data_IF_112470112535
#
_entry.id   IF_112470112535
#
_cell.length_a   1.000
_cell.length_b   1.000
_cell.length_c   1.000
_cell.angle_alpha   90.00
_cell.angle_beta   90.00
_cell.angle_gamma   90.00
#
_symmetry.space_group_name_H-M   'P 1'
#
loop_
_entity.id
_entity.type
_entity.pdbx_description
1 polymer ?
#
# COMPACT_ATOMS: atom_id res chain seq x y z
N UNK A 1 8.57 -36.83 -17.34
CA UNK A 1 8.75 -35.51 -16.90
C UNK A 1 8.21 -34.75 -16.53
N UNK A 2 7.52 -34.36 -14.80
CA UNK A 2 6.77 -33.06 -14.69
C UNK A 2 6.54 -32.21 -15.22
N UNK A 3 5.57 -31.60 -15.64
CA UNK A 3 5.53 -29.89 -16.11
C UNK A 3 6.11 -29.40 -14.95
N UNK A 4 6.99 -28.77 -14.57
CA UNK A 4 6.75 -27.76 -13.78
C UNK A 4 6.07 -26.86 -13.83
N UNK A 5 4.64 -26.39 -12.85
CA UNK A 5 4.03 -25.92 -13.15
C UNK A 5 4.71 -23.68 -12.26
N UNK A 6 5.02 -23.24 -13.39
CA UNK A 6 5.44 -21.96 -13.16
C UNK A 6 4.86 -21.49 -12.13
N UNK A 7 4.99 -21.16 -10.96
CA UNK A 7 4.60 -20.13 -9.92
C UNK A 7 4.24 -19.20 -10.41
N UNK A 8 3.03 -18.45 -10.26
CA UNK A 8 2.59 -17.24 -10.32
C UNK A 8 3.27 -16.51 -9.51
N UNK A 9 3.72 -15.24 -9.67
CA UNK A 9 4.53 -14.30 -8.53
C UNK A 9 3.73 -13.33 -8.21
N UNK A 10 3.17 -12.91 -7.21
CA UNK A 10 2.38 -11.50 -7.00
C UNK A 10 3.38 -10.52 -6.76
N UNK A 11 3.05 -9.52 -7.38
CA UNK A 11 3.92 -8.30 -6.72
C UNK A 11 3.82 -7.52 -5.32
N UNK A 12 4.83 -7.22 -4.85
CA UNK A 12 4.89 -6.54 -3.70
C UNK A 12 3.78 -5.76 -3.46
N UNK A 13 3.41 -4.73 -4.81
CA UNK A 13 2.24 -3.53 -4.32
C UNK A 13 1.15 -3.97 -4.83
N UNK A 14 0.84 -5.52 -4.98
CA UNK A 14 -0.49 -5.86 -4.94
C UNK A 14 -0.97 -6.83 -3.98
N UNK A 15 0.06 -6.65 -3.18
CA UNK A 15 -0.63 -7.01 -1.32
C UNK A 15 -1.47 -6.09 -0.61
N UNK A 16 -2.68 -6.72 -0.30
CA UNK A 16 -3.95 -6.14 0.33
C UNK A 16 -4.24 -7.35 0.81
N UNK A 17 -5.73 -6.81 2.29
CA UNK A 17 -5.54 -7.46 3.30
C UNK A 17 -7.23 -8.56 2.53
N UNK A 18 -7.25 -8.33 1.20
CA UNK A 18 -7.87 -9.28 0.21
C UNK A 18 -7.58 -10.64 -0.40
N UNK A 19 -6.05 -10.72 0.02
CA UNK A 19 -5.42 -11.89 0.07
C UNK A 19 -5.18 -12.45 1.34
N UNK A 20 -5.59 -12.06 2.72
CA UNK A 20 -5.30 -12.68 3.67
C UNK A 20 -6.09 -14.38 3.64
N UNK A 21 -6.94 -14.71 2.91
CA UNK A 21 -7.73 -15.61 2.80
C UNK A 21 -6.67 -16.63 1.59
N UNK A 22 -6.10 -16.13 0.99
CA UNK A 22 -5.30 -17.13 0.04
C UNK A 22 -3.62 -16.90 0.38
N UNK A 23 -2.95 -18.18 -0.66
CA UNK A 23 -1.37 -17.79 -0.21
C UNK A 23 -0.91 -17.71 -1.41
N UNK A 24 0.12 -16.99 -1.41
CA UNK A 24 0.63 -16.08 -2.60
C UNK A 24 2.12 -16.27 -2.52
N UNK A 25 3.19 -16.23 -3.89
CA UNK A 25 4.31 -16.09 -4.26
C UNK A 25 4.35 -15.31 -4.39
N UNK A 26 5.82 -15.00 -3.96
CA UNK A 26 6.50 -13.81 -3.93
C UNK A 26 8.16 -13.98 -3.98
N UNK A 27 8.42 -13.01 -5.10
CA UNK A 27 9.97 -13.22 -4.96
C UNK A 27 10.83 -11.96 -5.05
N UNK A 28 11.38 -11.34 -3.85
CA UNK A 28 11.73 -10.51 -2.74
C UNK A 28 13.58 -10.36 -2.40
N UNK A 29 14.31 -8.91 -2.52
CA UNK A 29 15.39 -9.04 -1.79
C UNK A 29 15.20 -8.43 -0.85
N UNK A 30 15.85 -8.70 0.00
CA UNK A 30 16.01 -8.31 1.32
C UNK A 30 17.03 -6.97 1.94
N UNK A 31 16.53 -6.02 2.38
CA UNK A 31 16.58 -4.58 2.62
C UNK A 31 17.20 -4.30 3.92
N UNK A 32 16.52 -4.89 5.00
CA UNK A 32 16.74 -4.94 6.18
C UNK A 32 16.55 -6.19 7.33
N UNK A 33 17.21 -6.20 8.07
CA UNK A 33 17.01 -7.44 8.88
C UNK A 33 17.46 -7.34 10.66
N UNK A 34 16.01 -7.07 11.07
CA UNK A 34 16.59 -7.19 12.46
C UNK A 34 16.64 -8.38 13.49
N UNK A 35 16.97 -9.39 12.97
CA UNK A 35 17.35 -10.69 13.51
C UNK A 35 18.60 -10.85 14.00
N UNK A 36 19.24 -9.71 14.18
CA UNK A 36 20.49 -9.71 15.10
C UNK A 36 21.41 -9.08 16.02
N UNK A 37 19.77 -8.31 16.06
CA UNK A 37 19.00 -7.09 17.10
C UNK A 37 19.21 -7.79 18.71
N UNK A 38 20.09 -7.69 19.33
CA UNK A 38 19.92 -8.71 20.81
C UNK A 38 18.84 -7.83 21.71
N UNK A 39 18.80 -6.61 21.45
CA UNK A 39 17.40 -5.82 22.25
C UNK A 39 16.04 -6.51 22.23
N UNK A 40 15.86 -6.86 21.18
CA UNK A 40 14.34 -8.36 20.72
C UNK A 40 14.86 -9.14 21.08
N UNK A 41 14.14 -9.41 22.47
CA UNK A 41 13.51 -10.65 23.23
C UNK A 41 12.69 -11.62 21.96
N UNK A 42 12.31 -10.97 21.01
CA UNK A 42 11.01 -11.63 20.45
C UNK A 42 11.50 -12.92 19.81
N UNK A 43 10.95 -14.10 19.81
CA UNK A 43 11.02 -15.23 18.71
C UNK A 43 11.11 -14.94 17.46
N UNK A 44 10.50 -13.95 16.90
CA UNK A 44 10.35 -13.98 15.27
C UNK A 44 11.44 -12.18 14.83
N UNK A 45 11.52 -12.34 13.98
CA UNK A 45 12.43 -11.55 13.26
C UNK A 45 11.60 -10.91 11.99
N UNK A 46 11.37 -9.23 12.02
CA UNK A 46 11.15 -8.57 11.23
C UNK A 46 12.23 -8.70 9.98
N UNK A 47 12.13 -9.12 8.52
CA UNK A 47 13.10 -8.28 7.61
C UNK A 47 11.87 -7.16 6.54
N UNK A 48 12.64 -6.15 6.38
CA UNK A 48 11.96 -5.50 4.94
C UNK A 48 12.62 -6.34 3.96
N UNK A 49 11.60 -6.65 3.30
CA UNK A 49 11.53 -7.10 1.89
C UNK A 49 10.66 -6.65 1.08
N UNK A 50 11.69 -6.29 -0.63
CA UNK A 50 11.22 -5.67 -1.66
C UNK A 50 11.22 -6.04 -2.87
N UNK A 51 10.68 -5.24 -3.95
CA UNK A 51 10.38 -5.92 -5.78
C UNK A 51 10.34 -4.52 -6.00
N UNK A 52 10.46 -4.48 -7.65
CA UNK A 52 10.35 -2.98 -8.26
C UNK A 52 9.26 -1.96 -7.55
N UNK A 53 7.90 -3.08 -7.22
CA UNK A 53 6.90 -2.69 -7.30
C UNK A 53 6.84 -1.83 -5.96
N UNK A 54 7.47 -1.94 -4.66
CA UNK A 54 7.26 -1.70 -3.53
C UNK A 54 8.53 -2.49 -2.43
N UNK A 55 8.37 -2.26 -1.10
CA UNK A 55 8.46 -3.08 -0.20
C UNK A 55 7.52 -3.41 1.21
N UNK A 56 7.60 -4.77 2.00
CA UNK A 56 6.59 -5.04 2.77
C UNK A 56 7.74 -5.51 4.02
N UNK A 57 6.81 -5.55 5.07
CA UNK A 57 7.73 -6.31 6.13
C UNK A 57 7.34 -7.80 6.52
N UNK A 58 8.71 -8.89 6.23
CA UNK A 58 8.13 -10.49 5.95
C UNK A 58 9.13 -10.25 7.74
N UNK A 59 7.63 -11.74 8.40
CA UNK A 59 8.10 -12.03 9.72
C UNK A 59 8.74 -13.35 9.42
N UNK A 60 10.19 -13.90 10.23
CA UNK A 60 10.28 -14.87 10.30
C UNK A 60 10.85 -15.15 11.29
N UNK A 61 10.72 -16.57 11.73
CA UNK A 61 11.49 -17.13 13.28
C UNK A 61 12.83 -17.04 13.24
N UNK A 62 13.60 -16.49 14.11
CA UNK A 62 14.51 -15.35 14.48
C UNK A 62 15.89 -16.78 13.97
N UNK A 63 15.29 -18.05 14.36
CA UNK A 63 16.20 -19.32 13.81
C UNK A 63 16.77 -18.92 12.35
N UNK A 64 15.86 -18.66 11.59
CA UNK A 64 16.08 -18.83 10.13
C UNK A 64 16.66 -17.80 9.33
N UNK A 65 16.19 -16.38 10.28
CA UNK A 65 15.93 -14.71 9.97
C UNK A 65 17.65 -14.85 10.51
N UNK A 66 18.06 -14.94 11.07
CA UNK A 66 19.81 -15.09 11.92
C UNK A 66 20.51 -15.24 10.02
N UNK A 67 20.17 -16.43 9.24
CA UNK A 67 20.82 -16.51 8.42
C UNK A 67 20.56 -16.19 6.89
N UNK A 68 20.01 -14.98 7.08
CA UNK A 68 19.12 -14.09 5.83
C UNK A 68 20.16 -12.79 6.67
N UNK A 69 20.72 -12.00 5.00
CA UNK A 69 21.65 -11.00 5.13
C UNK A 69 21.11 -10.11 4.12
N UNK A 70 20.64 -8.75 4.52
CA UNK A 70 20.84 -7.78 3.33
C UNK A 70 21.05 -7.93 1.86
N UNK A 71 20.56 -7.81 0.71
CA UNK A 71 20.91 -8.53 -0.40
C UNK A 71 20.54 -9.65 -0.74
N UNK A 72 20.32 -10.25 -0.10
CA UNK A 72 19.63 -11.88 -0.10
C UNK A 72 18.05 -11.92 -1.00
N UNK A 73 17.94 -12.68 -2.28
CA UNK A 73 16.67 -12.79 -2.69
C UNK A 73 16.13 -13.94 -2.57
N UNK A 74 15.09 -13.84 -1.53
CA UNK A 74 14.09 -14.75 -1.30
C UNK A 74 13.16 -15.02 -2.33
N UNK A 75 12.66 -16.75 -2.10
CA UNK A 75 11.62 -16.77 -3.05
C UNK A 75 10.59 -17.38 -1.88
N UNK A 76 9.45 -17.11 -1.71
CA UNK A 76 8.21 -16.94 -0.71
C UNK A 76 7.41 -17.51 -1.64
N UNK A 77 7.40 -19.34 -0.85
CA UNK A 77 6.41 -19.91 -1.42
C UNK A 77 5.01 -19.94 -0.27
N UNK A 78 3.75 -20.60 -1.49
CA UNK A 78 2.69 -20.71 -0.44
C UNK A 78 2.92 -19.32 1.05
N UNK A 79 3.18 -17.95 1.06
CA UNK A 79 3.10 -17.51 2.03
C UNK A 79 1.26 -16.55 2.27
N UNK A 80 1.16 -16.28 3.32
CA UNK A 80 0.51 -15.60 3.91
C UNK A 80 -0.04 -14.27 4.06
N UNK A 81 -0.54 -13.20 3.52
CA UNK A 81 -0.46 -11.62 4.43
C UNK A 81 -1.34 -11.78 5.16
N UNK A 82 -0.96 -11.19 6.46
CA UNK A 82 -1.32 -10.89 7.58
C UNK A 82 -1.75 -9.86 7.54
N UNK A 83 -2.88 -9.16 8.24
CA UNK A 83 -3.34 -8.05 9.13
C UNK A 83 -3.41 -7.90 10.03
N UNK A 84 -2.58 -7.19 10.53
CA UNK A 84 -2.22 -6.92 12.28
C UNK A 84 -2.03 -4.91 12.66
N UNK A 85 -2.89 -5.05 13.76
CA UNK A 85 -3.10 -3.37 14.00
C UNK A 85 -3.51 -2.75 12.97
N UNK A 86 -4.17 -3.10 11.77
CA UNK A 86 -4.38 -2.12 10.38
C UNK A 86 -3.38 -2.18 9.46
N UNK A 87 -2.28 -2.83 9.69
CA UNK A 87 -1.10 -3.02 8.98
C UNK A 87 -0.54 -5.01 8.56
N UNK A 88 -0.52 -4.47 7.00
CA UNK A 88 0.46 -5.90 5.98
C UNK A 88 0.98 -6.76 6.16
N UNK A 89 1.53 -7.33 6.89
CA UNK A 89 2.92 -8.09 6.92
C UNK A 89 2.37 -10.36 6.52
N UNK A 90 3.68 -10.03 5.51
CA UNK A 90 4.33 -11.81 5.40
C UNK A 90 4.01 -12.29 6.29
N UNK A 91 3.57 -13.54 6.08
CA UNK A 91 4.30 -14.67 7.69
C UNK A 91 4.19 -15.94 6.92
N UNK A 92 5.00 -16.69 7.24
CA UNK A 92 4.95 -18.20 6.98
C UNK A 92 5.36 -18.72 5.28
N UNK A 93 4.64 -20.15 5.37
CA UNK A 93 5.06 -20.58 4.15
C UNK A 93 6.18 -20.84 4.01
N UNK A 94 7.09 -21.41 3.03
CA UNK A 94 8.64 -21.86 2.52
C UNK A 94 9.55 -20.72 2.02
N UNK A 95 10.32 -20.53 2.69
CA UNK A 95 11.14 -19.61 2.22
C UNK A 95 12.62 -20.38 1.85
N UNK A 96 13.25 -20.04 0.31
CA UNK A 96 13.88 -20.29 -0.37
C UNK A 96 14.93 -19.02 -0.72
N UNK A 97 16.42 -19.16 -0.44
CA UNK A 97 17.65 -18.27 -0.80
C UNK A 97 17.68 -18.33 -2.15
N UNK A 98 17.01 -17.82 -3.07
CA UNK A 98 17.95 -18.38 -4.53
C UNK A 98 18.57 -16.82 -5.63
N UNK A 99 19.42 -16.20 -5.03
CA UNK A 99 20.01 -15.21 -5.33
C UNK A 99 20.64 -14.40 -4.42
N UNK A 100 21.09 -13.02 -4.75
CA UNK A 100 22.12 -11.89 -3.95
C UNK A 100 21.99 -10.76 -5.23
N UNK A 101 21.78 -9.72 -4.37
CA UNK A 101 21.96 -7.85 -5.33
C UNK A 101 21.33 -7.69 -6.65
N UNK A 102 21.07 -8.89 -7.61
CA UNK A 102 20.88 -8.44 -8.53
C UNK A 102 18.84 -8.49 -9.12
N UNK A 103 18.43 -7.39 -7.91
CA UNK A 103 16.54 -7.63 -8.14
C UNK A 103 16.49 -6.05 -7.78
N UNK A 104 15.98 -5.27 -8.93
CA UNK A 104 15.29 -4.19 -8.63
C UNK A 104 14.31 -4.03 -7.44
N UNK A 105 14.41 -3.26 -6.49
CA UNK A 105 13.40 -2.77 -5.42
C UNK A 105 13.07 -1.55 -5.16
N UNK A 106 12.14 -0.96 -4.88
CA UNK A 106 11.39 -0.08 -4.57
C UNK A 106 10.94 0.39 -3.12
N UNK A 107 11.53 1.17 -2.34
CA UNK A 107 11.62 1.30 -0.85
C UNK A 107 11.06 2.56 -0.39
N UNK A 108 10.62 3.41 -1.44
CA UNK A 108 9.17 4.54 -1.11
C UNK A 108 7.72 3.86 -1.34
N UNK A 109 7.67 2.75 -1.67
CA UNK A 109 6.60 2.20 -1.53
C UNK A 109 6.32 1.39 -0.95
N UNK A 110 6.26 1.39 0.65
CA UNK A 110 6.10 0.45 1.62
C UNK A 110 4.48 0.08 2.35
N UNK A 111 4.25 -1.07 1.69
CA UNK A 111 2.95 -2.15 1.87
C UNK A 111 2.79 -2.05 3.24
N UNK A 112 3.92 -1.95 4.21
CA UNK A 112 3.35 -2.59 5.78
C UNK A 112 3.09 -1.30 6.36
N UNK A 113 3.85 0.19 5.81
CA UNK A 113 3.48 0.97 6.20
C UNK A 113 1.78 1.70 5.76
N UNK A 114 1.22 1.30 4.77
CA UNK A 114 -0.20 1.58 4.71
C UNK A 114 -1.32 1.09 5.70
N UNK A 115 -1.99 1.65 6.04
CA UNK A 115 -3.07 1.78 6.78
C UNK A 115 -4.11 1.32 6.40
N UNK A 116 -5.31 0.25 7.02
CA UNK A 116 -5.81 -0.27 6.37
C UNK A 116 -7.38 0.25 7.08
N UNK A 117 -8.58 0.50 6.54
CA UNK A 117 -9.86 0.63 7.60
C UNK A 117 -10.95 0.17 7.31
N UNK A 118 -12.10 -0.03 7.47
CA UNK A 118 -12.91 -0.53 7.12
C UNK A 118 -14.28 0.35 6.30
N UNK A 119 -14.43 0.11 4.86
CA UNK A 119 -14.69 1.36 4.36
C UNK A 119 -16.66 1.91 5.08
N UNK A 120 -16.17 2.84 5.27
CA UNK A 120 -18.14 3.88 5.79
C UNK A 120 -18.64 3.69 4.67
N UNK A 121 -18.86 3.05 3.48
CA UNK A 121 -20.22 2.71 2.63
C UNK A 121 -20.01 1.55 2.81
N UNK A 122 -19.46 0.70 3.01
CA UNK A 122 -19.33 -0.90 3.20
C UNK A 122 -18.24 -1.43 4.23
N UNK A 123 -18.80 -1.88 5.36
CA UNK A 123 -17.78 -2.28 6.66
C UNK A 123 -16.95 -3.69 6.43
N UNK A 124 -17.63 -4.21 5.11
CA UNK A 124 -17.15 -5.63 5.31
C UNK A 124 -16.02 -5.30 4.12
N UNK A 125 -15.54 -4.32 3.36
CA UNK A 125 -14.55 -4.16 2.87
C UNK A 125 -13.15 -3.07 3.86
N UNK A 126 -11.71 -3.43 3.51
CA UNK A 126 -10.91 -2.86 3.73
C UNK A 126 -10.22 -2.01 2.81
N UNK A 127 -10.24 -0.67 2.91
CA UNK A 127 -9.80 0.54 1.94
C UNK A 127 -8.46 0.63 2.69
N UNK A 128 -7.60 1.93 1.65
CA UNK A 128 -6.39 2.02 2.15
C UNK A 128 -6.70 3.86 2.93
N UNK A 129 -6.17 3.53 3.93
CA UNK A 129 -6.38 5.25 4.76
C UNK A 129 -5.35 5.64 4.16
N UNK A 130 -5.73 6.53 3.16
CA UNK A 130 -4.78 7.36 2.05
C UNK A 130 -4.56 9.05 3.64
N UNK A 131 -4.93 8.79 5.05
CA UNK A 131 -4.86 9.94 6.05
C UNK A 131 -5.85 10.79 5.39
N UNK A 132 -6.61 11.53 6.44
CA UNK A 132 -7.11 12.87 6.24
C UNK A 132 -6.46 14.16 5.81
N UNK A 133 -4.81 13.57 5.51
CA UNK A 133 -4.12 14.51 4.60
C UNK A 133 -4.09 15.02 3.30
N UNK A 134 -4.66 13.32 2.48
CA UNK A 134 -5.25 13.98 1.06
C UNK A 134 -6.53 14.91 1.03
N UNK A 135 -7.42 14.95 2.19
CA UNK A 135 -8.38 15.78 2.34
C UNK A 135 -8.17 17.23 2.70
N UNK A 136 -7.53 17.01 3.74
CA UNK A 136 -6.58 18.62 5.03
C UNK A 136 -5.93 19.27 3.62
N UNK A 137 -4.95 17.95 2.73
CA UNK A 137 -4.10 18.90 1.80
C UNK A 137 -5.37 19.92 0.70
N UNK A 138 -6.30 18.66 0.19
CA UNK A 138 -7.09 19.14 -0.65
C UNK A 138 -7.80 20.57 -0.33
N UNK A 139 -7.80 19.95 0.99
CA UNK A 139 -8.42 21.63 1.60
C UNK A 139 -7.56 22.66 1.45
N UNK A 140 -6.68 22.76 2.25
CA UNK A 140 -5.22 23.61 2.46
C UNK A 140 -4.76 24.23 1.09
N UNK A 141 -4.90 23.03 -0.21
CA UNK A 141 -4.67 23.86 -1.41
C UNK A 141 -6.02 24.51 -1.89
N UNK A 142 -6.81 23.81 -2.24
CA UNK A 142 -8.21 24.84 -2.17
C UNK A 142 -7.90 25.90 -1.39
N UNK A 143 -7.56 26.35 0.16
CA UNK A 143 -7.72 27.61 0.70
C UNK A 143 -6.31 28.54 0.18
N UNK A 144 -5.29 28.30 -0.10
CA UNK A 144 -4.08 28.62 -0.46
C UNK A 144 -4.35 29.27 -2.15
N UNK A 145 -5.10 28.72 -2.26
CA UNK A 145 -5.36 29.33 -4.16
C UNK A 145 -6.33 30.28 -3.83
N UNK A 146 -7.41 29.91 -3.05
CA UNK A 146 -8.26 30.95 -2.56
C UNK A 146 -7.77 32.39 -1.81
N UNK A 147 -6.54 32.03 -1.39
CA UNK A 147 -6.06 33.66 -1.00
C UNK A 147 -4.75 34.06 -1.71
N UNK A 148 -4.07 33.32 -2.60
CA UNK A 148 -3.69 33.97 -3.71
C UNK A 148 -4.84 34.55 -4.55
N UNK A 149 -5.64 34.06 -4.71
CA UNK A 149 -6.27 34.68 -5.65
C UNK A 149 -7.32 36.35 -5.09
N UNK A 150 -7.38 36.15 -3.67
CA UNK A 150 -7.70 37.05 -3.00
C UNK A 150 -7.04 38.30 -3.06
N UNK A 151 -5.74 38.05 -2.89
CA UNK A 151 -4.62 39.08 -3.07
C UNK A 151 -3.97 39.55 -4.54
N UNK A 152 -4.34 38.76 -5.50
CA UNK A 152 -4.18 39.24 -6.83
C UNK A 152 -5.12 39.93 -7.97
N UNK A 153 -6.76 39.72 -7.20
CA UNK A 153 -7.71 39.79 -8.05
C UNK A 153 -8.85 40.59 -7.24
N UNK A 154 -8.49 41.04 -5.93
CA UNK A 154 -9.51 41.86 -5.12
C UNK A 154 -10.52 40.45 -4.56
N UNK A 155 -10.97 40.80 -3.58
CA UNK A 155 -12.45 40.21 -2.94
C UNK A 155 -14.00 39.97 -3.36
N UNK A 156 -13.81 41.38 -4.23
CA UNK A 156 -14.69 41.48 -5.07
C UNK A 156 -15.41 40.89 -6.66
N UNK A 157 -14.71 40.18 -7.20
CA UNK A 157 -14.05 39.88 -8.47
C UNK A 157 -14.39 38.28 -9.05
N UNK A 158 -14.68 37.29 -7.74
CA UNK A 158 -15.02 35.96 -7.37
C UNK A 158 -16.25 36.22 -7.94
N UNK A 159 -16.70 35.31 -9.06
CA UNK A 159 -18.38 34.50 -9.52
C UNK A 159 -18.19 33.55 -9.25
N UNK A 160 -19.05 32.60 -8.22
CA UNK A 160 -18.34 31.28 -8.48
C UNK A 160 -19.15 30.60 -9.69
N UNK A 161 -17.97 29.78 -10.44
CA UNK A 161 -18.27 29.47 -11.72
C UNK A 161 -19.45 28.29 -12.26
N UNK A 162 -19.94 28.10 -10.39
CA UNK A 162 -20.81 26.45 -10.60
C UNK A 162 -22.45 26.93 -10.55
N UNK A 163 -22.55 28.16 -10.26
CA UNK A 163 -24.00 28.55 -9.85
C UNK A 163 -25.16 28.21 -11.66
N UNK A 164 -23.87 28.51 -12.57
CA UNK A 164 -24.59 28.62 -14.46
C UNK A 164 -24.86 27.20 -14.75
N UNK A 165 -23.87 26.45 -14.09
CA UNK A 165 -24.19 24.73 -14.43
C UNK A 165 -25.57 24.02 -13.78
N UNK A 166 -26.01 24.62 -12.63
CA UNK A 166 -27.10 24.04 -11.94
C UNK A 166 -28.11 24.10 -12.41
N UNK A 167 -28.46 25.51 -12.67
CA UNK A 167 -29.39 26.45 -13.57
C UNK A 167 -29.97 25.68 -14.98
N UNK A 168 -28.90 25.68 -15.59
CA UNK A 168 -29.45 24.74 -16.95
C UNK A 168 -29.62 23.33 -16.95
N UNK A 169 -29.41 22.67 -15.68
CA UNK A 169 -29.42 21.28 -15.83
C UNK A 169 -30.92 21.61 -15.53
N UNK A 170 -31.28 22.45 -14.34
CA UNK A 170 -32.73 22.11 -14.09
C UNK A 170 -33.94 22.50 -15.04
N UNK A 171 -33.54 23.90 -15.50
CA UNK A 171 -34.23 23.96 -16.47
C UNK A 171 -34.30 22.66 -17.70
N UNK A 172 -33.63 22.31 -18.40
CA UNK A 172 -33.87 20.40 -18.78
C UNK A 172 -34.78 19.58 -18.28
N UNK A 173 -34.73 19.44 -16.86
CA UNK A 173 -35.93 18.31 -16.79
C UNK A 173 -37.08 18.73 -16.32
N UNK A 174 -37.66 19.88 -16.74
CA UNK A 174 -38.73 20.57 -17.00
C UNK A 174 -39.36 20.14 -18.30
N UNK A 175 -38.81 19.71 -19.55
CA UNK A 175 -39.13 19.53 -20.51
C UNK A 175 -39.28 18.48 -21.48
N UNK A 176 -38.68 17.59 -20.51
CA UNK A 176 -38.57 15.97 -21.05
C UNK A 176 -39.73 15.14 -20.38
N UNK A 177 -41.08 15.65 -20.27
CA UNK A 177 -41.88 14.65 -19.37
C UNK A 177 -43.19 14.92 -19.85
N UNK A 178 -43.41 14.42 -21.57
CA UNK A 178 -45.09 13.92 -22.31
C UNK A 178 -44.13 12.97 -23.07
#
# INVERSE_FOLDING_TARGET
MASRKKLALTRVKELSPALCDKECNVKVIVLESNAKDEANASNNATLLVGDESGCVSLVLPKSAAVHVRPGDILQLVATQVVLKSSRIYLWGGKVERVGEFLLLFKESANMSTVTWVKDPKNPDLLVRNLGLWSVRARYMAKKQILTLSMVLFGADSWQEPWQETEARQLSSRRRGRI
#
